data_IF_803077965139
#
_entry.id   IF_803077965139
#
_cell.length_a   1.000
_cell.length_b   1.000
_cell.length_c   1.000
_cell.angle_alpha   90.00
_cell.angle_beta   90.00
_cell.angle_gamma   90.00
#
_symmetry.space_group_name_H-M   'P 1'
#
loop_
_entity.id
_entity.type
_entity.pdbx_description
1 polymer ?
#
# COMPACT_ATOMS: atom_id res chain seq x y z
N UNK A 1 52.96 -39.02 10.49
CA UNK A 1 52.08 -39.75 9.86
C UNK A 1 51.26 -39.00 8.66
N UNK A 2 51.27 -37.96 7.62
CA UNK A 2 51.06 -38.86 6.45
C UNK A 2 49.37 -39.01 6.45
N UNK A 3 48.76 -38.44 5.66
CA UNK A 3 48.78 -38.43 4.40
C UNK A 3 47.66 -37.34 3.07
N UNK A 4 48.16 -36.59 2.14
CA UNK A 4 48.02 -36.08 1.09
C UNK A 4 46.76 -36.73 0.41
N UNK A 5 45.70 -35.90 0.01
CA UNK A 5 44.76 -36.12 -1.38
C UNK A 5 43.84 -35.15 -1.39
N UNK A 6 43.97 -34.63 -2.65
CA UNK A 6 43.79 -34.49 -3.97
C UNK A 6 42.53 -33.89 -4.42
N UNK A 7 42.67 -32.87 -5.24
CA UNK A 7 41.72 -32.55 -6.61
C UNK A 7 40.10 -32.95 -6.48
N UNK A 8 39.41 -31.63 -6.86
CA UNK A 8 39.00 -31.88 -8.19
C UNK A 8 38.08 -30.42 -8.18
N UNK A 9 38.14 -29.59 -9.65
CA UNK A 9 38.20 -28.20 -9.73
C UNK A 9 36.58 -28.45 -10.04
N UNK A 10 35.77 -27.74 -9.99
CA UNK A 10 34.27 -27.15 -10.82
C UNK A 10 34.14 -25.83 -10.86
N UNK A 11 34.66 -24.68 -12.21
CA UNK A 11 34.12 -23.66 -12.14
C UNK A 11 32.78 -23.70 -12.26
N UNK A 12 31.91 -23.14 -11.94
CA UNK A 12 30.61 -22.68 -12.17
C UNK A 12 30.52 -21.44 -12.98
N UNK A 13 30.44 -21.53 -14.06
CA UNK A 13 29.77 -20.40 -15.17
C UNK A 13 28.65 -19.13 -14.56
N UNK A 14 28.98 -17.81 -14.91
CA UNK A 14 28.39 -16.96 -14.99
C UNK A 14 27.61 -16.71 -16.26
N UNK A 15 26.24 -16.94 -15.76
CA UNK A 15 25.29 -17.14 -17.00
C UNK A 15 24.61 -15.58 -17.02
N UNK A 16 25.79 -14.74 -17.80
CA UNK A 16 25.01 -12.91 -18.07
C UNK A 16 23.77 -13.97 -19.38
N UNK A 17 22.42 -13.56 -19.65
CA UNK A 17 21.54 -13.76 -20.53
C UNK A 17 20.81 -12.19 -20.52
N UNK A 18 22.17 -11.67 -21.71
CA UNK A 18 22.02 -10.76 -22.36
C UNK A 18 20.68 -10.86 -23.21
N UNK A 19 19.19 -10.83 -23.35
CA UNK A 19 18.57 -10.92 -24.19
C UNK A 19 18.34 -9.60 -25.17
N UNK A 20 18.95 -9.45 -26.39
CA UNK A 20 18.95 -8.69 -27.63
C UNK A 20 18.19 -9.46 -27.85
N UNK A 21 16.63 -9.14 -28.52
CA UNK A 21 16.01 -9.55 -29.30
C UNK A 21 15.98 -8.43 -30.31
N UNK A 22 16.43 -8.55 -31.71
CA UNK A 22 16.62 -7.39 -32.51
C UNK A 22 15.37 -7.80 -33.35
N UNK A 23 14.53 -6.54 -33.54
CA UNK A 23 13.51 -6.32 -34.13
C UNK A 23 13.84 -5.93 -35.49
N UNK A 24 13.53 -6.40 -36.41
CA UNK A 24 13.81 -5.56 -38.06
C UNK A 24 13.75 -4.41 -38.41
N UNK A 25 14.56 -3.66 -38.67
CA UNK A 25 13.79 -2.30 -39.24
C UNK A 25 13.40 -2.78 -40.64
N UNK A 26 11.93 -2.38 -40.61
CA UNK A 26 11.58 -2.47 -41.93
C UNK A 26 11.28 -0.63 -42.15
N UNK A 27 12.06 -0.64 -42.99
CA UNK A 27 11.89 1.54 -43.98
C UNK A 27 10.73 1.83 -44.83
N UNK A 28 9.86 2.57 -44.27
CA UNK A 28 9.69 3.38 -45.69
C UNK A 28 8.54 3.00 -45.64
N UNK A 29 7.43 4.30 -45.30
CA UNK A 29 6.74 5.24 -45.97
C UNK A 29 6.87 6.76 -45.44
N UNK A 30 8.09 7.14 -46.12
CA UNK A 30 7.86 8.43 -45.89
C UNK A 30 6.55 9.63 -45.97
N UNK A 31 5.98 10.11 -45.12
CA UNK A 31 5.00 11.22 -45.24
C UNK A 31 5.57 12.57 -44.53
N UNK A 32 6.22 13.06 -45.87
CA UNK A 32 6.60 14.23 -44.97
C UNK A 32 5.97 15.47 -45.35
N UNK A 33 5.13 15.75 -44.49
CA UNK A 33 3.90 16.59 -44.39
C UNK A 33 3.53 17.51 -43.52
N UNK A 34 4.09 19.50 -43.39
CA UNK A 34 4.14 19.71 -42.22
C UNK A 34 2.76 19.74 -41.66
N UNK A 35 3.16 19.93 -39.98
CA UNK A 35 2.25 20.07 -38.89
C UNK A 35 1.61 19.06 -38.20
N UNK A 36 1.59 18.17 -38.42
CA UNK A 36 0.56 16.97 -37.78
C UNK A 36 1.14 16.53 -36.78
N UNK A 37 1.72 17.04 -35.38
CA UNK A 37 1.59 16.75 -34.23
C UNK A 37 0.85 15.67 -33.86
N UNK A 38 1.12 14.01 -33.94
CA UNK A 38 0.36 13.52 -33.68
C UNK A 38 0.98 13.18 -31.80
N UNK A 39 -0.75 13.84 -31.24
CA UNK A 39 -0.34 13.72 -29.68
C UNK A 39 -1.26 12.27 -29.12
N UNK A 40 -0.12 11.24 -28.53
CA UNK A 40 -1.15 10.02 -28.04
C UNK A 40 -1.48 10.42 -27.28
N UNK A 41 -2.14 10.43 -26.73
CA UNK A 41 -2.72 10.73 -25.27
C UNK A 41 -3.05 9.28 -24.69
N UNK A 42 -1.96 9.03 -24.49
CA UNK A 42 -1.86 7.83 -23.45
C UNK A 42 -2.77 8.25 -21.88
N UNK A 43 -3.84 7.77 -22.09
CA UNK A 43 -4.84 7.67 -20.90
C UNK A 43 -4.07 6.83 -19.87
N UNK A 44 -3.28 6.84 -19.20
CA UNK A 44 -2.31 6.13 -18.29
C UNK A 44 -3.60 6.44 -17.31
N UNK A 45 -4.50 5.58 -17.17
CA UNK A 45 -5.26 5.52 -15.86
C UNK A 45 -4.38 5.29 -14.85
N UNK A 46 -4.15 5.72 -13.88
CA UNK A 46 -3.18 5.39 -12.69
C UNK A 46 -4.14 4.44 -12.02
N UNK A 47 -2.99 3.50 -11.97
CA UNK A 47 -3.78 2.33 -10.97
C UNK A 47 -3.10 2.48 -9.40
N UNK A 48 -4.78 3.45 -9.06
CA UNK A 48 -4.42 3.70 -7.52
C UNK A 48 -4.35 2.83 -6.50
N UNK A 49 -4.26 1.51 -7.13
CA UNK A 49 -4.26 0.45 -5.86
C UNK A 49 -5.15 0.00 -5.18
N UNK A 50 -4.81 -0.51 -4.34
CA UNK A 50 -5.82 -0.75 -3.10
C UNK A 50 -6.22 0.58 -1.79
N UNK A 51 -7.66 0.99 -2.06
CA UNK A 51 -8.18 1.82 -1.42
C UNK A 51 -8.87 1.51 -0.02
N UNK A 52 -9.27 2.07 1.01
CA UNK A 52 -10.07 1.44 2.43
C UNK A 52 -11.44 2.62 2.13
N UNK A 53 -12.35 1.77 1.94
CA UNK A 53 -13.55 1.76 1.35
C UNK A 53 -13.68 2.23 2.83
N UNK A 54 -14.04 1.47 3.86
CA UNK A 54 -15.10 1.85 5.08
C UNK A 54 -13.95 1.03 5.76
N UNK A 55 -14.14 1.41 7.36
CA UNK A 55 -13.57 0.28 8.66
C UNK A 55 -15.57 0.32 9.59
N UNK A 56 -14.84 -0.70 10.44
CA UNK A 56 -16.06 -1.40 11.49
C UNK A 56 -14.75 -1.26 12.89
N UNK A 57 -15.31 -1.71 13.63
CA UNK A 57 -14.84 -2.30 15.47
C UNK A 57 -13.81 -3.34 14.50
N UNK A 58 -14.65 -4.32 13.81
CA UNK A 58 -13.64 -5.56 13.87
C UNK A 58 -12.71 -5.62 12.39
N UNK A 59 -12.35 -4.63 11.70
CA UNK A 59 -11.72 -4.65 10.69
C UNK A 59 -11.57 -3.87 9.56
N UNK A 60 -11.58 -3.82 8.36
CA UNK A 60 -11.72 -2.68 7.27
C UNK A 60 -11.58 -3.45 5.89
N UNK A 61 -12.64 -2.40 5.06
CA UNK A 61 -13.25 -3.05 3.63
C UNK A 61 -12.39 -2.13 2.61
N UNK A 62 -12.00 -2.64 1.74
CA UNK A 62 -11.27 -2.57 0.61
C UNK A 62 -12.12 -2.33 -0.80
N UNK A 63 -11.77 -1.41 -1.55
CA UNK A 63 -11.89 -0.87 -2.65
C UNK A 63 -12.13 -1.78 -3.97
N UNK A 64 -11.08 -3.74 -3.62
CA UNK A 64 -11.41 -4.61 -4.08
C UNK A 64 -12.38 -5.61 -3.26
N UNK A 65 -13.58 -4.98 -2.79
CA UNK A 65 -14.32 -5.75 -1.82
C UNK A 65 -14.03 -6.69 -0.88
N UNK A 66 -12.16 -6.97 -0.27
CA UNK A 66 -11.87 -7.44 0.60
C UNK A 66 -12.15 -6.87 1.78
N UNK A 67 -12.76 -7.84 2.69
CA UNK A 67 -12.50 -7.49 4.35
C UNK A 67 -11.58 -8.34 4.99
N UNK A 68 -10.79 -7.42 5.88
CA UNK A 68 -9.77 -7.24 6.59
C UNK A 68 -10.20 -7.29 7.96
N UNK A 69 -9.82 -8.44 8.86
CA UNK A 69 -10.18 -8.09 10.00
C UNK A 69 -9.31 -8.40 10.99
N UNK A 70 -9.23 -7.27 12.25
CA UNK A 70 -8.35 -7.08 13.06
C UNK A 70 -7.51 -5.93 12.38
N UNK A 71 -6.06 -5.87 12.87
CA UNK A 71 -4.94 -4.83 12.47
C UNK A 71 -4.24 -5.50 11.52
N UNK A 72 -3.99 -4.43 10.40
CA UNK A 72 -3.22 -4.61 9.14
C UNK A 72 -2.40 -3.46 8.43
N UNK A 73 -1.24 -3.86 8.13
CA UNK A 73 -0.72 -3.61 6.97
C UNK A 73 -0.98 -3.55 5.78
N UNK A 74 -1.04 -2.20 5.20
CA UNK A 74 -1.80 -1.89 3.90
C UNK A 74 -0.76 -0.88 3.27
N UNK A 75 -0.66 -1.83 1.95
CA UNK A 75 0.13 -1.28 0.87
C UNK A 75 -0.34 -0.74 -0.32
N UNK A 76 0.22 -0.12 -1.53
CA UNK A 76 -1.05 0.19 -2.66
C UNK A 76 -1.55 -1.59 -3.23
N UNK A 77 -0.68 -2.41 -3.53
CA UNK A 77 -1.31 -3.61 -3.89
C UNK A 77 -0.91 -4.65 -3.35
N UNK A 78 -0.75 -4.63 -1.80
CA UNK A 78 -0.96 -5.73 -1.36
C UNK A 78 -1.46 -5.47 0.48
N UNK A 79 -2.38 -6.17 1.21
CA UNK A 79 -2.17 -6.03 2.29
C UNK A 79 -2.17 -7.11 3.16
N UNK A 80 -1.62 -6.98 4.21
CA UNK A 80 -0.66 -8.15 5.39
C UNK A 80 -2.15 -7.83 6.83
N UNK A 81 -2.10 -8.74 7.58
CA UNK A 81 -2.20 -8.93 9.07
C UNK A 81 -1.35 -8.38 9.51
N UNK A 82 -1.11 -7.50 10.48
CA UNK A 82 -0.66 -6.78 11.49
C UNK A 82 -0.38 -7.52 12.73
N UNK A 83 0.56 -7.53 13.30
CA UNK A 83 0.21 -8.84 14.38
C UNK A 83 1.03 -7.43 15.62
N UNK A 84 -0.46 -6.68 15.63
CA UNK A 84 -0.53 -6.18 17.38
C UNK A 84 -1.99 -6.14 17.94
N UNK A 85 -2.01 -5.95 18.86
CA UNK A 85 -3.44 -6.08 19.67
C UNK A 85 -4.12 -4.45 19.55
N UNK A 86 -2.92 -3.79 20.52
CA UNK A 86 -3.13 -2.80 20.44
C UNK A 86 -2.61 -1.31 20.25
N UNK A 87 -2.35 -0.04 20.71
CA UNK A 87 -1.05 0.62 20.30
C UNK A 87 0.00 1.16 21.17
N UNK A 88 -0.28 0.00 22.11
CA UNK A 88 0.93 -0.31 23.27
C UNK A 88 2.20 -1.50 22.16
N UNK A 89 1.30 -2.73 21.99
CA UNK A 89 2.46 -3.32 21.23
C UNK A 89 3.38 -2.68 19.92
N UNK A 90 2.82 -1.41 19.41
CA UNK A 90 3.54 -0.59 18.08
C UNK A 90 5.13 -0.78 19.16
N UNK A 91 5.66 -1.65 18.33
CA UNK A 91 7.48 -1.59 18.61
C UNK A 91 8.24 -1.72 17.74
N UNK A 92 10.24 -2.01 18.06
CA UNK A 92 10.25 -1.79 16.56
C UNK A 92 10.38 -2.98 15.98
N UNK A 93 9.97 -4.23 16.30
CA UNK A 93 9.77 -5.80 15.39
C UNK A 93 8.25 -5.64 14.82
N UNK A 94 7.35 -4.98 15.67
CA UNK A 94 6.00 -4.87 14.67
C UNK A 94 6.23 -4.01 13.57
N UNK A 95 7.15 -2.50 13.27
CA UNK A 95 7.94 -2.13 12.22
C UNK A 95 8.31 -2.29 11.31
N UNK A 96 9.53 -3.18 11.42
CA UNK A 96 10.39 -3.77 10.57
C UNK A 96 9.76 -3.89 9.99
N UNK A 97 8.42 -4.43 9.48
CA UNK A 97 8.22 -4.72 7.83
C UNK A 97 8.32 -3.69 7.37
N UNK A 98 8.05 -2.61 7.84
CA UNK A 98 7.77 -1.33 6.90
C UNK A 98 9.25 -0.89 6.37
N UNK A 99 9.76 -1.41 7.12
CA UNK A 99 11.73 -1.00 6.93
C UNK A 99 12.33 -2.29 6.03
N UNK A 100 12.01 -2.68 5.99
CA UNK A 100 12.53 -4.22 4.82
C UNK A 100 12.01 -3.95 3.59
N UNK A 101 10.88 -3.27 3.01
CA UNK A 101 10.39 -3.47 1.64
C UNK A 101 11.16 -3.21 0.50
N UNK A 102 11.28 -3.28 -0.82
CA UNK A 102 11.43 -2.91 -1.81
C UNK A 102 10.19 -2.79 -2.72
N UNK A 103 9.71 -1.65 -3.28
CA UNK A 103 10.40 -0.24 -3.29
C UNK A 103 10.36 0.37 -1.75
N UNK A 104 11.37 1.54 -1.12
CA UNK A 104 11.33 1.81 -0.11
C UNK A 104 9.95 2.77 0.31
N UNK A 105 9.35 2.42 1.13
CA UNK A 105 8.08 3.40 1.76
C UNK A 105 9.02 4.69 1.90
N UNK A 106 7.78 5.86 1.79
CA UNK A 106 8.26 7.14 2.16
C UNK A 106 7.70 7.72 2.99
N UNK A 107 6.67 7.47 3.13
CA UNK A 107 5.62 7.72 3.91
C UNK A 107 4.88 6.38 4.57
N UNK A 108 4.75 6.26 5.90
CA UNK A 108 3.99 5.35 6.57
C UNK A 108 2.90 6.27 7.60
N UNK A 109 1.99 5.82 7.51
CA UNK A 109 0.46 6.51 8.33
C UNK A 109 0.32 4.98 9.72
N UNK A 110 0.22 5.58 10.79
CA UNK A 110 0.20 4.44 11.71
C UNK A 110 -1.39 5.61 12.12
N UNK A 111 -3.03 4.33 11.93
CA UNK A 111 -3.39 4.29 12.36
C UNK A 111 -3.46 3.90 13.90
N UNK A 112 -4.01 4.60 14.92
CA UNK A 112 -4.22 3.84 16.34
C UNK A 112 -5.49 3.73 17.43
N UNK A 113 -6.05 3.22 15.80
CA UNK A 113 -8.00 3.22 16.75
C UNK A 113 -8.29 4.34 16.81
N UNK A 114 -9.15 4.43 17.84
CA UNK A 114 -9.83 5.68 18.71
C UNK A 114 -9.10 6.23 19.87
N UNK A 115 -7.61 5.44 20.48
CA UNK A 115 -7.00 5.78 21.49
C UNK A 115 -6.43 6.96 21.37
N UNK A 116 -6.49 7.44 22.47
CA UNK A 116 -5.62 8.65 22.96
C UNK A 116 -4.52 8.98 22.52
N UNK A 117 -4.00 9.86 21.59
CA UNK A 117 -2.46 9.74 21.05
C UNK A 117 -1.46 10.84 22.20
N UNK A 118 -0.41 9.77 22.48
CA UNK A 118 0.22 10.82 23.79
C UNK A 118 1.35 11.20 22.40
N UNK A 119 2.16 12.31 23.32
CA UNK A 119 3.46 12.84 22.49
C UNK A 119 4.44 12.10 23.14
N UNK A 120 4.79 11.39 23.69
CA UNK A 120 6.07 10.15 24.05
C UNK A 120 5.58 9.45 22.87
N UNK A 121 4.60 8.52 22.46
CA UNK A 121 4.08 7.67 22.13
C UNK A 121 4.32 8.06 20.54
N UNK A 122 4.06 9.21 19.87
CA UNK A 122 4.43 9.35 18.42
C UNK A 122 6.09 9.75 18.10
N UNK A 123 6.62 10.37 19.65
CA UNK A 123 7.95 10.96 19.00
C UNK A 123 8.88 9.65 19.29
N UNK A 124 8.57 8.31 19.88
CA UNK A 124 9.13 6.90 19.49
C UNK A 124 9.07 6.56 18.87
N UNK A 125 7.83 6.45 18.16
CA UNK A 125 8.27 5.48 16.59
C UNK A 125 8.11 6.74 15.48
N UNK A 126 8.15 7.74 15.59
CA UNK A 126 8.73 8.97 14.79
C UNK A 126 10.77 8.32 14.20
N UNK A 127 10.85 8.94 15.91
CA UNK A 127 12.33 8.35 15.87
C UNK A 127 13.12 6.87 15.67
N UNK A 128 12.11 6.04 15.64
CA UNK A 128 12.44 4.60 15.00
C UNK A 128 12.55 4.58 13.86
N UNK A 129 11.74 5.42 13.02
CA UNK A 129 11.41 5.34 11.44
C UNK A 129 12.15 6.24 10.51
N UNK A 130 12.16 7.04 11.55
CA UNK A 130 13.53 8.23 11.20
C UNK A 130 14.95 7.59 10.89
N UNK A 131 15.35 6.61 11.58
CA UNK A 131 16.64 5.79 11.12
C UNK A 131 16.07 5.02 9.51
N UNK A 132 15.20 4.75 9.54
CA UNK A 132 15.07 3.95 8.25
C UNK A 132 14.91 4.63 7.28
N UNK A 133 15.20 6.51 7.34
CA UNK A 133 14.78 8.00 6.60
C UNK A 133 13.37 7.10 6.13
N UNK A 134 12.01 6.80 6.68
CA UNK A 134 10.76 6.92 6.98
C UNK A 134 9.85 8.07 7.19
N UNK A 135 9.60 8.82 6.77
CA UNK A 135 8.44 9.85 7.58
C UNK A 135 6.69 8.88 8.19
N UNK A 136 6.87 9.50 8.86
CA UNK A 136 5.94 8.39 9.98
C UNK A 136 4.81 9.84 10.40
N UNK A 137 3.39 9.72 10.02
CA UNK A 137 2.04 10.05 10.84
C UNK A 137 1.31 9.39 11.63
N UNK A 138 1.53 9.81 13.05
CA UNK A 138 0.46 9.17 13.82
C UNK A 138 -1.13 9.83 13.78
N UNK A 139 -2.17 8.59 13.15
CA UNK A 139 -3.45 9.84 13.48
C UNK A 139 -4.47 8.53 13.98
N UNK A 140 -5.31 8.94 14.35
CA UNK A 140 -6.95 8.18 14.71
C UNK A 140 -6.94 7.49 13.13
N UNK A 141 -7.80 6.35 13.41
CA UNK A 141 -7.84 5.26 12.34
C UNK A 141 -9.16 5.95 11.47
N UNK A 142 -9.97 6.68 11.62
CA UNK A 142 -10.61 7.37 10.54
C UNK A 142 -9.96 8.50 9.50
N UNK A 143 -8.80 9.23 10.68
CA UNK A 143 -8.10 10.23 9.62
C UNK A 143 -6.60 9.91 8.89
N UNK A 144 -6.47 8.13 9.35
CA UNK A 144 -5.13 7.33 8.61
C UNK A 144 -6.00 7.23 7.40
N UNK A 145 -7.33 6.82 7.52
CA UNK A 145 -7.42 5.96 5.87
C UNK A 145 -7.93 6.80 5.02
N UNK A 146 -8.24 8.27 5.35
CA UNK A 146 -8.46 9.19 4.27
C UNK A 146 -7.18 9.86 4.05
N UNK A 147 -6.24 9.76 4.96
CA UNK A 147 -4.52 10.52 4.58
C UNK A 147 -4.32 9.16 3.64
N UNK A 148 -3.74 8.06 4.06
CA UNK A 148 -3.51 6.97 3.02
C UNK A 148 -4.52 6.59 1.54
N UNK A 149 -5.23 6.98 1.50
CA UNK A 149 -6.43 7.08 0.28
C UNK A 149 -5.76 8.27 -0.46
N UNK A 150 -5.73 9.73 0.17
CA UNK A 150 -5.11 10.64 -0.76
C UNK A 150 -3.65 10.55 -1.35
N UNK A 151 -2.75 10.15 -0.18
CA UNK A 151 -1.67 10.15 -0.66
C UNK A 151 -1.22 8.57 -1.74
N UNK A 152 -2.37 7.46 -1.78
CA UNK A 152 -2.06 6.44 -2.17
C UNK A 152 -2.48 7.07 -4.07
N UNK A 153 -3.78 8.17 -3.95
CA UNK A 153 -4.36 8.14 -5.14
C UNK A 153 -3.60 9.40 -5.81
N UNK A 154 -2.75 10.33 -5.22
CA UNK A 154 -1.37 10.98 -5.75
C UNK A 154 0.13 10.10 -6.60
N UNK A 155 -0.13 8.76 -5.51
CA UNK A 155 0.88 7.58 -6.72
C UNK A 155 1.98 7.72 -5.66
N UNK A 156 2.04 8.20 -4.56
CA UNK A 156 3.19 7.95 -3.46
C UNK A 156 3.75 6.91 -3.32
N UNK A 157 4.67 6.48 -2.65
CA UNK A 157 4.72 4.89 -2.28
C UNK A 157 4.30 4.87 -0.74
N UNK A 158 3.52 5.06 -0.12
CA UNK A 158 2.75 5.38 1.09
C UNK A 158 2.08 3.87 1.58
N UNK A 159 2.38 3.92 2.77
CA UNK A 159 2.24 2.70 3.53
C UNK A 159 1.46 2.44 5.22
N UNK A 160 0.78 1.85 5.03
CA UNK A 160 -0.60 2.09 6.45
C UNK A 160 -0.66 1.07 7.71
N UNK A 161 -0.32 1.17 9.07
CA UNK A 161 -0.45 0.31 9.60
C UNK A 161 -1.54 1.11 10.42
N UNK A 162 -2.66 0.10 10.37
CA UNK A 162 -3.82 0.65 10.94
C UNK A 162 -4.54 -0.29 11.92
N UNK A 163 -5.02 0.16 13.32
CA UNK A 163 -5.81 -0.61 14.46
C UNK A 163 -7.34 -0.66 13.80
N UNK A 164 -8.22 -0.91 13.72
CA UNK A 164 -9.62 -0.91 14.22
C UNK A 164 -9.91 0.08 15.41
N UNK A 165 -10.70 0.64 15.32
CA UNK A 165 -11.38 1.50 16.48
C UNK A 165 -12.34 0.97 17.17
N UNK A 166 -11.92 1.08 18.52
CA UNK A 166 -12.92 -0.04 19.72
C UNK A 166 -14.36 1.14 19.32
N UNK A 167 -14.51 2.02 19.32
CA UNK A 167 -15.92 2.76 18.83
C UNK A 167 -16.25 3.14 17.70
N UNK A 168 -16.88 3.32 17.01
CA UNK A 168 -17.48 3.85 16.06
C UNK A 168 -18.44 5.26 16.54
N UNK A 169 -18.12 5.89 16.00
CA UNK A 169 -18.72 7.35 15.87
C UNK A 169 -19.42 7.52 14.20
N UNK A 170 -20.51 7.36 14.64
CA UNK A 170 -21.77 7.79 12.77
C UNK A 170 -21.57 8.89 12.82
N UNK A 171 -21.12 9.44 11.68
CA UNK A 171 -21.42 10.91 10.97
C UNK A 171 -22.93 10.78 10.61
N UNK A 172 -23.55 11.87 10.54
CA UNK A 172 -24.40 11.98 9.68
C UNK A 172 -24.49 12.30 8.04
N UNK A 173 -23.77 11.95 7.15
CA UNK A 173 -23.14 11.62 5.72
C UNK A 173 -22.95 9.96 6.63
N UNK A 174 -22.57 9.69 7.05
CA UNK A 174 -22.90 8.19 7.02
C UNK A 174 -24.37 7.22 7.36
N UNK A 175 -25.11 8.23 7.85
CA UNK A 175 -26.46 7.94 8.09
C UNK A 175 -27.36 8.10 6.79
N UNK A 176 -26.85 9.16 6.15
CA UNK A 176 -27.62 9.00 4.73
C UNK A 176 -27.20 8.28 3.97
N UNK A 177 -25.86 7.42 3.78
CA UNK A 177 -25.29 6.52 2.93
C UNK A 177 -25.85 5.67 3.03
N UNK A 178 -26.36 4.84 4.21
CA UNK A 178 -27.21 3.92 4.57
C UNK A 178 -28.42 4.11 4.13
N UNK A 179 -29.30 5.03 4.21
CA UNK A 179 -30.67 4.90 4.05
C UNK A 179 -30.22 4.91 2.55
N UNK A 180 -29.95 5.87 1.82
CA UNK A 180 -29.60 5.63 0.07
C UNK A 180 -29.53 4.06 -0.24
N UNK A 181 -28.40 3.15 0.29
CA UNK A 181 -27.79 1.90 -0.26
C UNK A 181 -29.70 1.28 0.10
N UNK A 182 -30.26 1.66 1.67
CA UNK A 182 -31.69 1.08 2.03
C UNK A 182 -32.27 1.05 0.75
N UNK A 183 -32.83 1.69 0.42
CA UNK A 183 -33.67 2.60 -0.67
C UNK A 183 -33.28 2.11 -2.02
N UNK A 184 -32.39 1.71 -2.42
CA UNK A 184 -31.59 1.53 -3.65
C UNK A 184 -32.05 -0.31 -3.91
N UNK A 185 -32.00 -0.91 -2.46
CA UNK A 185 -32.72 -2.18 -2.54
C UNK A 185 -33.47 -2.84 -1.95
N UNK A 186 -34.23 -1.83 -2.31
CA UNK A 186 -36.32 -2.10 -2.60
C UNK A 186 -36.74 -1.49 -3.78
N UNK A 187 -35.74 -1.29 -4.56
CA UNK A 187 -36.48 -0.60 -5.95
C UNK A 187 -35.75 -1.46 -7.14
N UNK A 188 -35.54 -2.92 -6.59
CA UNK A 188 -34.90 -4.03 -7.26
C UNK A 188 -35.97 -5.69 -7.98
N UNK A 189 -37.01 -5.59 -7.15
CA UNK A 189 -38.30 -6.09 -7.36
C UNK A 189 -39.38 -5.92 -8.06
N UNK A 190 -39.34 -5.93 -9.11
CA UNK A 190 -40.82 -5.81 -10.32
C UNK A 190 -40.07 -5.80 -11.39
N UNK A 191 -40.22 -7.14 -12.09
CA UNK A 191 -40.22 -7.50 -13.42
C UNK A 191 -40.60 -9.08 -13.42
#
# INVERSE_FOLDING_TARGET
MQSILGLRSVLRSTSVRNICTGLTRLSTATYEGDGKTSVTILNKEADVGLLINSYSQVGFRLSNDMVVLGPMALFPRTVLSWNVESHEDINEQSLSLFAALEPKVDILIVGIGDHPMTPAFSKKVISFMAKHKINVEVLNTEQACATFNFLNAEGRVVAAALIPPVTMRINEDDMMRRQISKSKTFEVEDY
#
